data_IF_733269288693
#
_entry.id   IF_733269288693
#
_cell.length_a   1.000
_cell.length_b   1.000
_cell.length_c   1.000
_cell.angle_alpha   90.00
_cell.angle_beta   90.00
_cell.angle_gamma   90.00
#
_symmetry.space_group_name_H-M   'P 1'
#
loop_
_entity.id
_entity.type
_entity.pdbx_description
1 polymer ?
2 polymer ?
3 non-polymer ?
4 non-polymer ?
5 water ?
#
# COMPACT_ATOMS: atom_id res chain seq x y z
N UNK A 5 14.01 4.14 -3.99
CA UNK A 5 13.16 3.09 -3.48
C UNK A 5 13.29 1.80 -4.30
N UNK A 6 13.55 1.97 -5.60
CA UNK A 6 13.63 0.86 -6.53
C UNK A 6 14.85 0.98 -7.42
N UNK A 7 15.30 -0.16 -7.94
CA UNK A 7 16.43 -0.23 -8.85
C UNK A 7 16.01 -1.01 -10.10
N UNK A 8 16.61 -0.65 -11.23
CA UNK A 8 16.30 -1.25 -12.53
C UNK A 8 17.57 -1.79 -13.14
N UNK A 9 17.57 -3.09 -13.48
CA UNK A 9 18.69 -3.74 -14.15
C UNK A 9 18.18 -4.48 -15.38
N UNK A 10 19.00 -4.51 -16.42
CA UNK A 10 18.68 -5.21 -17.66
C UNK A 10 19.64 -6.37 -17.88
N UNK A 11 19.15 -7.41 -18.55
CA UNK A 11 19.89 -8.66 -18.64
C UNK A 11 19.32 -9.51 -19.78
N UNK A 12 20.22 -10.16 -20.53
CA UNK A 12 19.82 -11.09 -21.57
C UNK A 12 19.72 -12.50 -21.00
N UNK A 13 18.56 -13.13 -21.17
CA UNK A 13 18.30 -14.47 -20.68
C UNK A 13 18.08 -15.38 -21.88
N UNK A 14 18.82 -16.49 -21.94
CA UNK A 14 18.73 -17.44 -23.03
C UNK A 14 18.14 -18.74 -22.51
N UNK A 15 16.96 -19.10 -23.01
CA UNK A 15 16.25 -20.30 -22.59
C UNK A 15 16.17 -21.31 -23.73
N UNK A 16 16.17 -22.58 -23.37
CA UNK A 16 15.86 -23.66 -24.28
C UNK A 16 14.48 -24.21 -23.94
N UNK A 17 13.59 -24.27 -24.94
CA UNK A 17 12.22 -24.73 -24.73
C UNK A 17 12.22 -26.25 -24.61
N UNK A 18 11.85 -26.75 -23.44
CA UNK A 18 11.82 -28.17 -23.20
C UNK A 18 10.45 -28.77 -23.41
N UNK A 19 10.28 -30.04 -23.03
CA UNK A 19 8.97 -30.69 -23.19
C UNK A 19 7.86 -30.02 -22.39
N UNK A 20 8.20 -29.28 -21.34
CA UNK A 20 7.21 -28.56 -20.54
C UNK A 20 7.05 -27.10 -20.97
N UNK A 21 7.66 -26.72 -22.09
CA UNK A 21 7.55 -25.36 -22.57
C UNK A 21 8.52 -24.42 -21.90
N UNK A 22 8.35 -23.12 -22.20
CA UNK A 22 9.17 -22.10 -21.57
C UNK A 22 8.88 -21.99 -20.08
N UNK A 23 7.65 -22.26 -19.67
CA UNK A 23 7.31 -22.28 -18.27
C UNK A 23 7.13 -20.91 -17.63
N UNK A 24 6.49 -19.98 -18.32
CA UNK A 24 6.08 -18.73 -17.70
C UNK A 24 4.95 -18.11 -18.51
N UNK A 25 4.20 -17.23 -17.85
CA UNK A 25 3.06 -16.54 -18.46
C UNK A 25 3.40 -15.06 -18.63
N UNK A 26 2.70 -14.42 -19.57
CA UNK A 26 2.88 -12.99 -19.82
C UNK A 26 1.53 -12.29 -19.81
N UNK A 27 1.58 -10.99 -19.50
CA UNK A 27 0.43 -10.10 -19.60
C UNK A 27 0.93 -8.82 -20.26
N UNK A 28 -0.01 -8.07 -20.82
CA UNK A 28 0.31 -6.74 -21.33
C UNK A 28 -0.03 -6.60 -22.80
N UNK A 29 0.35 -5.45 -23.34
CA UNK A 29 0.03 -5.08 -24.70
C UNK A 29 -0.79 -3.80 -24.74
N UNK A 30 -0.89 -3.23 -25.94
CA UNK A 30 -1.64 -2.00 -26.11
C UNK A 30 -3.12 -2.18 -25.76
N UNK A 31 -3.64 -3.39 -25.91
CA UNK A 31 -5.05 -3.68 -25.67
C UNK A 31 -5.30 -4.42 -24.37
N UNK A 32 -4.27 -4.76 -23.59
CA UNK A 32 -4.41 -5.50 -22.34
C UNK A 32 -3.40 -4.97 -21.33
N UNK A 33 -3.50 -3.68 -21.00
CA UNK A 33 -2.43 -2.99 -20.29
C UNK A 33 -2.34 -3.46 -18.85
N UNK A 34 -1.13 -3.91 -18.47
CA UNK A 34 -0.87 -4.44 -17.13
C UNK A 34 -1.22 -3.41 -16.06
N UNK A 35 -0.62 -2.23 -16.15
CA UNK A 35 -1.06 -1.07 -15.39
C UNK A 35 -1.54 -0.01 -16.39
N UNK A 36 -2.14 1.05 -15.86
CA UNK A 36 -2.82 2.02 -16.70
C UNK A 36 -1.88 2.62 -17.75
N UNK A 37 -2.29 2.55 -19.01
CA UNK A 37 -1.60 3.15 -20.16
C UNK A 37 -0.18 2.61 -20.37
N UNK A 38 0.17 1.52 -19.71
CA UNK A 38 1.44 0.85 -19.94
C UNK A 38 1.20 -0.29 -20.92
N UNK A 39 1.88 -0.25 -22.06
CA UNK A 39 1.73 -1.27 -23.10
C UNK A 39 2.80 -2.35 -23.03
N UNK A 40 3.69 -2.31 -22.04
CA UNK A 40 4.77 -3.27 -21.98
C UNK A 40 4.29 -4.69 -21.71
N UNK A 41 5.17 -5.64 -22.01
CA UNK A 41 4.92 -7.06 -21.78
C UNK A 41 5.62 -7.46 -20.50
N UNK A 42 4.89 -8.12 -19.59
CA UNK A 42 5.40 -8.44 -18.27
C UNK A 42 5.21 -9.92 -17.97
N UNK A 43 6.15 -10.48 -17.22
CA UNK A 43 6.02 -11.84 -16.73
C UNK A 43 5.09 -11.84 -15.51
N UNK A 44 4.00 -12.59 -15.61
CA UNK A 44 3.03 -12.67 -14.51
C UNK A 44 3.21 -13.90 -13.64
N UNK A 45 3.78 -14.98 -14.18
CA UNK A 45 3.85 -16.25 -13.49
C UNK A 45 5.07 -17.03 -13.99
N UNK A 46 5.66 -17.82 -13.12
CA UNK A 46 6.79 -18.68 -13.47
C UNK A 46 6.52 -20.07 -12.91
N UNK A 47 6.33 -21.05 -13.79
CA UNK A 47 5.97 -22.41 -13.38
C UNK A 47 7.20 -23.16 -12.89
N UNK A 48 6.99 -23.98 -11.86
CA UNK A 48 8.08 -24.79 -11.31
C UNK A 48 8.43 -25.92 -12.27
N UNK A 49 9.72 -26.29 -12.24
CA UNK A 49 10.29 -27.29 -13.14
C UNK A 49 10.10 -26.95 -14.61
N UNK A 50 9.81 -25.68 -14.91
CA UNK A 50 9.81 -25.19 -16.27
C UNK A 50 11.17 -24.62 -16.64
N UNK A 51 11.29 -24.24 -17.92
CA UNK A 51 12.57 -23.75 -18.42
C UNK A 51 13.01 -22.48 -17.68
N UNK A 52 12.10 -21.53 -17.51
CA UNK A 52 12.46 -20.27 -16.86
C UNK A 52 12.85 -20.48 -15.40
N UNK A 53 12.10 -21.31 -14.69
CA UNK A 53 12.42 -21.57 -13.28
C UNK A 53 13.78 -22.25 -13.14
N UNK A 54 14.02 -23.30 -13.92
CA UNK A 54 15.29 -24.01 -13.85
C UNK A 54 16.47 -23.16 -14.28
N UNK A 55 16.22 -22.10 -15.06
CA UNK A 55 17.30 -21.17 -15.37
C UNK A 55 17.55 -20.20 -14.23
N UNK A 56 16.48 -19.78 -13.54
CA UNK A 56 16.59 -18.95 -12.37
C UNK A 56 16.65 -17.46 -12.62
N UNK A 57 16.98 -17.04 -13.84
CA UNK A 57 17.23 -15.62 -14.09
C UNK A 57 15.94 -14.82 -14.23
N UNK A 58 14.93 -15.36 -14.90
CA UNK A 58 13.67 -14.66 -15.08
C UNK A 58 12.91 -14.60 -13.75
N UNK A 59 12.20 -13.50 -13.54
CA UNK A 59 11.47 -13.28 -12.30
C UNK A 59 10.10 -12.69 -12.60
N UNK A 60 9.13 -13.01 -11.74
CA UNK A 60 7.78 -12.47 -11.91
C UNK A 60 7.79 -10.96 -11.73
N UNK A 61 7.00 -10.28 -12.55
CA UNK A 61 7.03 -8.83 -12.62
C UNK A 61 8.07 -8.26 -13.54
N UNK A 62 8.93 -9.10 -14.12
CA UNK A 62 9.90 -8.62 -15.10
C UNK A 62 9.21 -8.08 -16.34
N UNK A 63 9.80 -7.06 -16.93
CA UNK A 63 9.37 -6.51 -18.21
C UNK A 63 10.23 -7.12 -19.31
N UNK A 64 9.58 -7.70 -20.32
CA UNK A 64 10.30 -8.34 -21.41
C UNK A 64 10.47 -7.31 -22.52
N UNK A 65 11.72 -6.91 -22.77
CA UNK A 65 12.01 -5.87 -23.74
C UNK A 65 12.00 -6.41 -25.17
N UNK A 66 12.51 -7.62 -25.37
CA UNK A 66 12.63 -8.16 -26.72
C UNK A 66 12.71 -9.67 -26.66
N UNK A 67 12.34 -10.31 -27.77
CA UNK A 67 12.44 -11.75 -27.93
C UNK A 67 13.14 -12.03 -29.25
N UNK A 68 14.25 -12.76 -29.20
CA UNK A 68 15.05 -13.08 -30.38
C UNK A 68 15.35 -11.82 -31.20
N UNK A 69 15.65 -10.73 -30.51
CA UNK A 69 15.97 -9.47 -31.15
C UNK A 69 14.79 -8.65 -31.61
N UNK A 70 13.56 -9.14 -31.44
CA UNK A 70 12.37 -8.42 -31.86
C UNK A 70 11.82 -7.63 -30.67
N UNK A 71 11.75 -6.31 -30.81
CA UNK A 71 11.31 -5.46 -29.71
C UNK A 71 9.82 -5.66 -29.44
N UNK A 72 9.49 -5.74 -28.16
CA UNK A 72 8.10 -5.87 -27.71
C UNK A 72 7.53 -4.52 -27.31
N UNK A 73 7.64 -3.54 -28.20
CA UNK A 73 7.25 -2.16 -27.91
C UNK A 73 5.94 -1.84 -28.62
N UNK A 74 4.92 -1.46 -27.85
CA UNK A 74 3.64 -1.01 -28.38
C UNK A 74 3.01 -2.06 -29.30
N UNK A 75 2.99 -3.30 -28.84
CA UNK A 75 2.38 -4.39 -29.57
C UNK A 75 1.01 -4.73 -28.99
N UNK A 76 0.14 -5.24 -29.85
CA UNK A 76 -1.06 -5.90 -29.35
C UNK A 76 -0.64 -7.11 -28.53
N UNK A 77 -1.49 -7.50 -27.58
CA UNK A 77 -1.19 -8.70 -26.80
C UNK A 77 -0.93 -9.88 -27.72
N UNK A 78 -1.79 -10.06 -28.72
CA UNK A 78 -1.68 -11.22 -29.60
C UNK A 78 -0.38 -11.21 -30.39
N UNK A 79 0.11 -10.03 -30.77
CA UNK A 79 1.35 -9.95 -31.53
C UNK A 79 2.56 -10.35 -30.70
N UNK A 80 2.56 -9.99 -29.42
CA UNK A 80 3.60 -10.47 -28.51
C UNK A 80 3.50 -11.98 -28.33
N UNK A 81 2.28 -12.48 -28.11
CA UNK A 81 2.07 -13.91 -27.98
C UNK A 81 2.58 -14.65 -29.21
N UNK A 82 2.27 -14.11 -30.40
CA UNK A 82 2.66 -14.78 -31.63
C UNK A 82 4.19 -14.84 -31.78
N UNK A 83 4.89 -13.81 -31.30
CA UNK A 83 6.35 -13.84 -31.36
C UNK A 83 6.92 -14.96 -30.49
N UNK A 84 6.29 -15.24 -29.35
CA UNK A 84 6.71 -16.36 -28.51
C UNK A 84 6.30 -17.69 -29.11
N UNK A 85 5.05 -17.79 -29.59
CA UNK A 85 4.56 -19.05 -30.14
C UNK A 85 5.27 -19.47 -31.42
N UNK A 86 5.82 -18.50 -32.17
CA UNK A 86 6.52 -18.78 -33.41
C UNK A 86 8.03 -18.76 -33.25
N UNK A 87 8.54 -18.58 -32.03
CA UNK A 87 9.96 -18.71 -31.80
C UNK A 87 10.37 -20.17 -31.86
N UNK A 88 11.67 -20.40 -32.04
CA UNK A 88 12.22 -21.74 -32.05
C UNK A 88 12.37 -22.29 -30.64
N UNK A 89 13.13 -23.38 -30.54
CA UNK A 89 13.39 -23.94 -29.22
C UNK A 89 14.51 -23.23 -28.49
N UNK A 90 15.27 -22.37 -29.17
CA UNK A 90 16.29 -21.53 -28.54
C UNK A 90 15.74 -20.11 -28.50
N UNK A 91 15.42 -19.62 -27.30
CA UNK A 91 14.72 -18.36 -27.12
C UNK A 91 15.63 -17.41 -26.35
N UNK A 92 15.88 -16.24 -26.93
CA UNK A 92 16.71 -15.20 -26.34
C UNK A 92 15.81 -14.04 -25.90
N UNK A 93 15.88 -13.68 -24.62
CA UNK A 93 15.06 -12.63 -24.03
C UNK A 93 15.97 -11.55 -23.46
N UNK A 94 15.67 -10.30 -23.75
CA UNK A 94 16.21 -9.18 -23.00
C UNK A 94 15.14 -8.67 -22.05
N UNK A 95 15.50 -8.57 -20.77
CA UNK A 95 14.55 -8.42 -19.68
C UNK A 95 15.01 -7.29 -18.77
N UNK A 96 14.03 -6.61 -18.15
CA UNK A 96 14.27 -5.55 -17.19
C UNK A 96 13.70 -5.95 -15.84
N UNK A 97 14.53 -5.92 -14.81
CA UNK A 97 14.12 -6.23 -13.45
C UNK A 97 13.80 -4.95 -12.68
N UNK A 98 12.95 -5.09 -11.66
CA UNK A 98 12.61 -3.99 -10.75
C UNK A 98 12.81 -4.50 -9.33
N UNK A 99 13.78 -3.92 -8.62
CA UNK A 99 14.19 -4.41 -7.31
C UNK A 99 13.96 -3.34 -6.26
N UNK A 100 13.31 -3.72 -5.17
CA UNK A 100 13.05 -2.81 -4.05
C UNK A 100 14.16 -2.98 -3.03
N UNK A 101 14.88 -1.89 -2.75
CA UNK A 101 16.05 -1.94 -1.87
C UNK A 101 15.93 -0.90 -0.76
N UNK A 102 14.70 -0.60 -0.34
CA UNK A 102 14.47 0.36 0.73
C UNK A 102 14.20 -0.31 2.07
N UNK A 103 13.24 -1.24 2.12
CA UNK A 103 12.95 -1.91 3.38
C UNK A 103 12.33 -0.96 4.39
N UNK A 104 12.82 -1.04 5.63
CA UNK A 104 12.32 -0.22 6.72
C UNK A 104 13.25 0.95 7.03
N UNK A 105 13.98 1.44 6.03
CA UNK A 105 14.95 2.51 6.26
C UNK A 105 14.29 3.76 6.85
N UNK A 106 13.04 4.06 6.48
CA UNK A 106 12.34 5.22 7.00
C UNK A 106 11.29 4.87 8.06
N UNK A 107 11.22 3.61 8.46
CA UNK A 107 10.35 3.25 9.56
C UNK A 107 11.00 3.54 10.91
N UNK A 108 10.15 3.74 11.91
CA UNK A 108 10.65 3.95 13.27
C UNK A 108 10.91 2.65 14.01
N UNK A 109 10.19 1.58 13.65
CA UNK A 109 10.37 0.28 14.29
C UNK A 109 11.24 -0.57 13.38
N UNK A 110 12.38 -1.01 13.91
CA UNK A 110 13.33 -1.86 13.19
C UNK A 110 13.36 -3.25 13.79
N UNK A 111 13.87 -4.20 13.01
CA UNK A 111 14.08 -5.55 13.51
C UNK A 111 15.06 -5.52 14.68
N UNK A 112 14.69 -6.20 15.77
CA UNK A 112 15.54 -6.26 16.94
C UNK A 112 16.71 -7.20 16.69
N UNK A 113 17.94 -6.71 16.91
CA UNK A 113 19.11 -7.44 16.46
C UNK A 113 19.33 -8.73 17.25
N UNK A 114 19.10 -8.71 18.56
CA UNK A 114 19.31 -9.89 19.41
C UNK A 114 18.03 -10.69 19.64
N UNK A 115 17.18 -10.73 18.63
CA UNK A 115 15.86 -11.36 18.75
C UNK A 115 15.96 -12.85 19.03
N UNK A 116 15.09 -13.32 19.93
CA UNK A 116 14.95 -14.75 20.23
C UNK A 116 13.47 -15.01 20.43
N UNK A 117 12.84 -15.65 19.45
CA UNK A 117 11.39 -15.79 19.46
C UNK A 117 10.91 -16.61 20.65
N UNK A 118 11.62 -17.71 20.97
CA UNK A 118 11.22 -18.55 22.09
C UNK A 118 11.33 -17.80 23.41
N UNK A 119 12.38 -17.00 23.57
CA UNK A 119 12.53 -16.22 24.79
C UNK A 119 11.42 -15.18 24.92
N UNK A 120 11.14 -14.45 23.83
CA UNK A 120 10.04 -13.49 23.85
C UNK A 120 8.72 -14.17 24.19
N UNK A 121 8.44 -15.31 23.58
CA UNK A 121 7.19 -16.01 23.83
C UNK A 121 7.04 -16.40 25.31
N UNK A 122 8.12 -16.88 25.92
CA UNK A 122 8.08 -17.25 27.33
C UNK A 122 7.86 -16.03 28.22
N UNK A 123 8.57 -14.93 27.94
CA UNK A 123 8.42 -13.75 28.78
C UNK A 123 7.05 -13.12 28.64
N UNK A 124 6.43 -13.20 27.47
CA UNK A 124 5.07 -12.70 27.31
C UNK A 124 4.08 -13.61 28.05
N UNK A 125 4.28 -14.92 27.98
CA UNK A 125 3.43 -15.82 28.75
C UNK A 125 3.52 -15.50 30.24
N UNK A 126 4.74 -15.31 30.75
CA UNK A 126 4.90 -14.97 32.16
C UNK A 126 4.22 -13.65 32.49
N UNK A 127 4.37 -12.64 31.61
CA UNK A 127 3.74 -11.34 31.84
C UNK A 127 2.23 -11.45 31.81
N UNK A 128 1.70 -12.33 30.95
CA UNK A 128 0.26 -12.52 30.89
C UNK A 128 -0.25 -13.15 32.16
N UNK A 129 0.52 -14.07 32.76
CA UNK A 129 0.04 -14.88 33.86
C UNK A 129 0.41 -14.36 35.24
N UNK A 130 1.31 -13.38 35.35
CA UNK A 130 1.57 -12.80 36.65
C UNK A 130 0.30 -12.15 37.19
N UNK A 131 0.17 -12.12 38.51
CA UNK A 131 -1.01 -11.54 39.14
C UNK A 131 -1.17 -10.09 38.70
N UNK A 132 -2.26 -9.81 37.98
CA UNK A 132 -2.58 -8.47 37.55
C UNK A 132 -2.13 -8.11 36.15
N UNK A 133 -1.41 -9.00 35.47
CA UNK A 133 -0.89 -8.80 34.11
C UNK A 133 0.21 -7.74 34.07
N UNK A 134 1.36 -8.11 33.54
CA UNK A 134 2.49 -7.19 33.38
C UNK A 134 2.42 -6.56 31.99
N UNK A 135 1.58 -5.52 31.88
CA UNK A 135 1.40 -4.86 30.59
C UNK A 135 2.68 -4.18 30.11
N UNK A 136 3.51 -3.71 31.04
CA UNK A 136 4.74 -3.00 30.68
C UNK A 136 5.65 -3.91 29.86
N UNK A 137 5.83 -5.15 30.31
CA UNK A 137 6.70 -6.07 29.58
C UNK A 137 6.11 -6.43 28.22
N UNK A 138 4.79 -6.62 28.15
CA UNK A 138 4.14 -6.92 26.88
C UNK A 138 4.37 -5.79 25.89
N UNK A 139 4.20 -4.55 26.35
CA UNK A 139 4.39 -3.39 25.46
C UNK A 139 5.86 -3.25 25.07
N UNK A 140 6.76 -3.36 26.05
CA UNK A 140 8.19 -3.24 25.78
C UNK A 140 8.66 -4.21 24.71
N UNK A 141 8.19 -5.46 24.77
CA UNK A 141 8.59 -6.46 23.80
C UNK A 141 7.98 -6.16 22.44
N UNK A 142 6.64 -6.16 22.36
CA UNK A 142 5.97 -6.20 21.06
C UNK A 142 6.18 -4.92 20.25
N UNK A 143 6.32 -3.77 20.89
CA UNK A 143 6.55 -2.54 20.13
C UNK A 143 8.02 -2.34 19.76
N UNK A 144 8.91 -3.23 20.19
CA UNK A 144 10.33 -3.13 19.86
C UNK A 144 10.78 -4.35 19.07
N UNK A 145 9.87 -4.91 18.29
CA UNK A 145 10.16 -5.98 17.34
C UNK A 145 9.47 -5.65 16.03
N UNK A 146 10.08 -6.06 14.92
CA UNK A 146 9.43 -5.85 13.63
C UNK A 146 8.21 -6.76 13.50
N UNK A 147 7.35 -6.44 12.54
CA UNK A 147 6.12 -7.22 12.37
C UNK A 147 6.42 -8.70 12.16
N UNK A 148 7.42 -9.01 11.36
CA UNK A 148 7.70 -10.42 11.08
C UNK A 148 8.26 -11.13 12.29
N UNK A 149 9.02 -10.42 13.14
CA UNK A 149 9.45 -11.01 14.40
C UNK A 149 8.24 -11.30 15.30
N UNK A 150 7.26 -10.39 15.31
CA UNK A 150 6.05 -10.64 16.09
C UNK A 150 5.35 -11.91 15.63
N UNK A 151 5.38 -12.20 14.34
CA UNK A 151 4.78 -13.43 13.84
C UNK A 151 5.52 -14.66 14.38
N UNK A 152 6.85 -14.58 14.47
CA UNK A 152 7.62 -15.68 15.04
C UNK A 152 7.31 -15.86 16.53
N UNK A 153 7.14 -14.75 17.25
CA UNK A 153 6.74 -14.82 18.66
C UNK A 153 5.40 -15.53 18.78
N UNK A 154 4.43 -15.14 17.95
CA UNK A 154 3.10 -15.74 18.04
C UNK A 154 3.15 -17.23 17.73
N UNK A 155 4.01 -17.64 16.78
CA UNK A 155 4.15 -19.06 16.48
C UNK A 155 4.75 -19.81 17.67
N UNK A 156 5.80 -19.26 18.27
CA UNK A 156 6.43 -19.93 19.41
C UNK A 156 5.48 -19.97 20.61
N UNK A 157 4.67 -18.92 20.79
CA UNK A 157 3.73 -18.89 21.90
C UNK A 157 2.70 -20.01 21.77
N UNK A 158 2.09 -20.14 20.59
CA UNK A 158 1.11 -21.19 20.37
C UNK A 158 1.73 -22.56 20.56
N UNK A 159 2.97 -22.74 20.11
CA UNK A 159 3.62 -24.03 20.21
C UNK A 159 3.78 -24.46 21.66
N UNK A 160 4.11 -23.53 22.55
CA UNK A 160 4.38 -23.90 23.93
C UNK A 160 3.15 -23.87 24.83
N UNK A 161 2.16 -23.01 24.56
CA UNK A 161 0.97 -22.96 25.38
C UNK A 161 -0.22 -23.72 24.78
N UNK A 162 -0.19 -24.02 23.49
CA UNK A 162 -1.31 -24.59 22.75
C UNK A 162 -2.49 -23.63 22.67
N UNK A 163 -2.25 -22.33 22.87
CA UNK A 163 -3.27 -21.30 22.72
C UNK A 163 -2.72 -20.16 21.88
N UNK A 164 -3.61 -19.51 21.13
CA UNK A 164 -3.19 -18.41 20.27
C UNK A 164 -2.83 -17.18 21.11
N UNK A 165 -1.74 -16.53 20.73
CA UNK A 165 -1.27 -15.37 21.50
C UNK A 165 -2.29 -14.24 21.47
N UNK A 166 -2.94 -14.02 20.32
CA UNK A 166 -3.92 -12.94 20.22
C UNK A 166 -5.13 -13.21 21.12
N UNK A 167 -5.55 -14.47 21.20
CA UNK A 167 -6.63 -14.83 22.11
C UNK A 167 -6.24 -14.55 23.55
N UNK A 168 -5.04 -14.97 23.96
CA UNK A 168 -4.59 -14.75 25.33
C UNK A 168 -4.54 -13.26 25.65
N UNK A 169 -4.10 -12.44 24.70
CA UNK A 169 -3.97 -11.00 24.95
C UNK A 169 -5.34 -10.31 24.97
N UNK A 170 -6.32 -10.85 24.24
CA UNK A 170 -7.68 -10.33 24.35
C UNK A 170 -8.19 -10.41 25.78
N UNK A 171 -7.86 -11.50 26.48
CA UNK A 171 -8.27 -11.66 27.86
C UNK A 171 -7.41 -10.85 28.83
N UNK A 172 -6.13 -10.66 28.51
CA UNK A 172 -5.23 -9.96 29.41
C UNK A 172 -5.32 -8.44 29.28
N UNK A 173 -5.70 -7.94 28.11
CA UNK A 173 -5.68 -6.52 27.83
C UNK A 173 -7.09 -6.00 27.64
N UNK A 174 -7.21 -4.67 27.64
CA UNK A 174 -8.49 -4.00 27.38
C UNK A 174 -8.21 -2.59 26.86
N UNK A 175 -9.29 -1.89 26.51
CA UNK A 175 -9.20 -0.50 26.10
C UNK A 175 -8.37 -0.32 24.84
N UNK A 176 -7.88 0.91 24.69
CA UNK A 176 -7.12 1.25 23.49
C UNK A 176 -5.81 0.46 23.40
N UNK A 177 -5.25 0.06 24.55
CA UNK A 177 -4.03 -0.74 24.51
C UNK A 177 -4.26 -2.06 23.79
N UNK A 178 -5.39 -2.72 24.08
CA UNK A 178 -5.72 -3.95 23.38
C UNK A 178 -5.81 -3.72 21.88
N UNK A 179 -6.44 -2.62 21.45
CA UNK A 179 -6.54 -2.33 20.03
C UNK A 179 -5.17 -2.18 19.39
N UNK A 180 -4.25 -1.49 20.07
CA UNK A 180 -2.90 -1.31 19.55
C UNK A 180 -2.20 -2.66 19.40
N UNK A 181 -2.20 -3.46 20.47
CA UNK A 181 -1.40 -4.67 20.51
C UNK A 181 -1.94 -5.69 19.50
N UNK A 182 -3.26 -5.87 19.45
CA UNK A 182 -3.85 -6.79 18.49
C UNK A 182 -3.58 -6.34 17.06
N UNK A 183 -3.55 -5.03 16.82
CA UNK A 183 -3.22 -4.55 15.48
C UNK A 183 -1.79 -4.86 15.09
N UNK A 184 -0.85 -4.74 16.03
CA UNK A 184 0.55 -5.03 15.75
C UNK A 184 0.78 -6.50 15.43
N UNK A 185 -0.08 -7.39 15.93
CA UNK A 185 0.11 -8.82 15.71
C UNK A 185 -0.39 -9.29 14.35
N UNK A 186 -1.13 -8.47 13.62
CA UNK A 186 -1.49 -8.81 12.26
C UNK A 186 -0.38 -8.40 11.30
N UNK A 187 -0.24 -9.15 10.20
CA UNK A 187 0.65 -8.70 9.14
C UNK A 187 0.09 -7.41 8.54
N UNK A 188 0.93 -6.62 7.86
CA UNK A 188 0.42 -5.36 7.28
C UNK A 188 -0.80 -5.56 6.40
N UNK A 189 -0.80 -6.59 5.55
CA UNK A 189 -1.94 -6.84 4.68
C UNK A 189 -3.16 -7.30 5.47
N UNK A 190 -2.96 -8.18 6.47
CA UNK A 190 -4.09 -8.60 7.30
C UNK A 190 -4.69 -7.43 8.06
N UNK A 191 -3.84 -6.54 8.57
CA UNK A 191 -4.34 -5.39 9.31
C UNK A 191 -5.16 -4.47 8.41
N UNK A 192 -4.64 -4.15 7.23
CA UNK A 192 -5.37 -3.30 6.28
C UNK A 192 -6.66 -3.97 5.84
N UNK A 193 -6.60 -5.26 5.51
CA UNK A 193 -7.81 -5.97 5.11
C UNK A 193 -8.85 -5.94 6.20
N UNK A 194 -8.45 -6.18 7.46
CA UNK A 194 -9.42 -6.22 8.55
C UNK A 194 -10.00 -4.84 8.82
N UNK A 195 -9.19 -3.79 8.68
CA UNK A 195 -9.71 -2.43 8.88
C UNK A 195 -10.70 -2.04 7.77
N UNK A 196 -10.44 -2.46 6.54
CA UNK A 196 -11.38 -2.21 5.46
C UNK A 196 -12.68 -2.97 5.69
N UNK A 197 -12.57 -4.26 6.01
CA UNK A 197 -13.75 -5.07 6.28
C UNK A 197 -14.60 -4.45 7.39
N UNK A 198 -13.97 -3.95 8.45
CA UNK A 198 -14.71 -3.37 9.56
C UNK A 198 -15.39 -2.06 9.17
N UNK A 199 -14.84 -1.33 8.21
CA UNK A 199 -15.42 -0.06 7.81
C UNK A 199 -16.63 -0.21 6.89
N UNK A 200 -16.85 -1.38 6.31
CA UNK A 200 -17.94 -1.58 5.36
C UNK A 200 -19.15 -2.12 6.11
N UNK A 201 -20.14 -1.25 6.32
CA UNK A 201 -21.34 -1.52 7.09
C UNK A 201 -22.57 -1.10 6.29
N UNK A 202 -22.54 -1.36 4.98
CA UNK A 202 -23.65 -0.96 4.14
C UNK A 202 -23.81 0.54 4.11
N UNK A 203 -25.00 1.02 4.45
CA UNK A 203 -25.24 2.46 4.53
C UNK A 203 -24.52 3.10 5.71
N UNK A 204 -24.05 2.29 6.66
CA UNK A 204 -23.28 2.81 7.77
C UNK A 204 -21.79 2.69 7.55
N UNK A 205 -21.39 2.67 6.28
CA UNK A 205 -19.98 2.52 5.94
C UNK A 205 -19.17 3.69 6.48
N UNK A 206 -17.97 3.37 7.00
CA UNK A 206 -17.03 4.36 7.52
C UNK A 206 -16.19 4.84 6.33
N UNK A 207 -16.69 5.87 5.64
CA UNK A 207 -16.02 6.34 4.43
C UNK A 207 -14.63 6.89 4.73
N UNK A 208 -14.46 7.53 5.89
CA UNK A 208 -13.18 8.15 6.22
C UNK A 208 -12.07 7.10 6.34
N UNK A 209 -12.38 5.95 6.93
CA UNK A 209 -11.38 4.89 7.05
C UNK A 209 -11.14 4.22 5.70
N UNK A 210 -12.20 4.01 4.92
CA UNK A 210 -12.06 3.53 3.55
C UNK A 210 -11.14 4.44 2.75
N UNK A 211 -11.41 5.75 2.81
CA UNK A 211 -10.63 6.72 2.04
C UNK A 211 -9.16 6.66 2.45
N UNK A 212 -8.90 6.64 3.76
CA UNK A 212 -7.52 6.71 4.23
C UNK A 212 -6.68 5.54 3.71
N UNK A 213 -7.22 4.33 3.76
CA UNK A 213 -6.46 3.16 3.33
C UNK A 213 -6.36 3.10 1.82
N UNK A 214 -7.50 3.20 1.12
CA UNK A 214 -7.49 3.01 -0.32
C UNK A 214 -6.70 4.12 -1.02
N UNK A 215 -6.78 5.35 -0.50
CA UNK A 215 -6.07 6.46 -1.15
C UNK A 215 -4.57 6.44 -0.89
N UNK A 216 -4.10 5.77 0.16
CA UNK A 216 -2.70 5.90 0.54
C UNK A 216 -1.84 4.68 0.22
N UNK A 217 -2.44 3.53 -0.08
CA UNK A 217 -1.65 2.32 -0.32
C UNK A 217 -1.18 2.27 -1.78
N UNK A 218 0.00 1.69 -1.98
CA UNK A 218 0.59 1.58 -3.31
C UNK A 218 0.03 0.37 -4.06
N UNK A 219 0.45 0.22 -5.32
CA UNK A 219 0.03 -0.94 -6.12
C UNK A 219 0.39 -2.25 -5.42
N UNK A 220 1.65 -2.37 -4.99
CA UNK A 220 2.10 -3.62 -4.38
C UNK A 220 1.36 -3.91 -3.08
N UNK A 221 1.15 -2.87 -2.25
CA UNK A 221 0.41 -3.06 -1.02
C UNK A 221 -1.03 -3.48 -1.29
N UNK A 222 -1.68 -2.81 -2.25
CA UNK A 222 -3.07 -3.12 -2.59
C UNK A 222 -3.21 -4.53 -3.16
N UNK A 223 -2.22 -4.97 -3.94
CA UNK A 223 -2.29 -6.33 -4.48
C UNK A 223 -2.26 -7.36 -3.35
N UNK A 224 -1.42 -7.14 -2.35
CA UNK A 224 -1.38 -8.04 -1.20
C UNK A 224 -2.67 -7.93 -0.38
N UNK A 225 -3.17 -6.71 -0.20
CA UNK A 225 -4.44 -6.52 0.51
C UNK A 225 -5.55 -7.28 -0.19
N UNK A 226 -5.61 -7.18 -1.53
CA UNK A 226 -6.66 -7.86 -2.27
C UNK A 226 -6.58 -9.37 -2.10
N UNK A 227 -5.38 -9.94 -2.16
CA UNK A 227 -5.22 -11.38 -1.98
C UNK A 227 -5.62 -11.81 -0.59
N UNK A 228 -5.10 -11.13 0.43
CA UNK A 228 -5.37 -11.52 1.82
C UNK A 228 -6.84 -11.31 2.17
N UNK A 229 -7.43 -10.22 1.70
CA UNK A 229 -8.86 -9.97 1.92
C UNK A 229 -9.70 -11.15 1.46
N UNK A 230 -9.42 -11.65 0.25
CA UNK A 230 -10.18 -12.77 -0.30
C UNK A 230 -10.01 -14.03 0.55
N UNK A 231 -8.79 -14.31 1.00
CA UNK A 231 -8.57 -15.48 1.85
C UNK A 231 -9.34 -15.34 3.16
N UNK A 232 -9.26 -14.16 3.79
CA UNK A 232 -9.85 -13.98 5.10
C UNK A 232 -11.38 -14.00 5.04
N UNK A 233 -11.97 -13.35 4.04
CA UNK A 233 -13.40 -13.08 4.05
C UNK A 233 -14.17 -13.77 2.93
N UNK A 234 -13.50 -14.52 2.07
CA UNK A 234 -14.14 -15.33 1.02
C UNK A 234 -14.90 -14.49 0.01
N UNK A 235 -14.57 -13.20 -0.09
CA UNK A 235 -15.15 -12.34 -1.11
C UNK A 235 -14.09 -11.32 -1.51
N UNK A 236 -14.13 -10.91 -2.78
CA UNK A 236 -13.17 -9.94 -3.27
C UNK A 236 -13.42 -8.57 -2.64
N UNK A 237 -12.34 -7.84 -2.35
CA UNK A 237 -12.45 -6.51 -1.78
C UNK A 237 -13.30 -5.60 -2.67
N UNK A 238 -13.13 -5.70 -3.99
CA UNK A 238 -13.87 -4.84 -4.90
C UNK A 238 -15.37 -5.05 -4.78
N UNK A 239 -15.80 -6.31 -4.61
CA UNK A 239 -17.22 -6.60 -4.49
C UNK A 239 -17.81 -5.96 -3.23
N UNK A 240 -17.06 -5.98 -2.13
CA UNK A 240 -17.54 -5.34 -0.90
C UNK A 240 -17.59 -3.82 -1.06
N UNK A 241 -16.64 -3.25 -1.80
CA UNK A 241 -16.71 -1.81 -2.09
C UNK A 241 -17.96 -1.50 -2.92
N UNK A 242 -18.21 -2.30 -3.95
CA UNK A 242 -19.34 -2.05 -4.84
C UNK A 242 -20.66 -2.11 -4.07
N UNK A 243 -20.80 -3.08 -3.17
CA UNK A 243 -22.05 -3.23 -2.44
C UNK A 243 -22.17 -2.30 -1.23
N UNK A 244 -21.14 -1.50 -0.94
CA UNK A 244 -21.17 -0.61 0.23
C UNK A 244 -20.91 0.85 -0.12
N UNK A 245 -20.81 1.20 -1.40
CA UNK A 245 -20.65 2.58 -1.82
C UNK A 245 -21.54 2.82 -3.03
N UNK A 246 -21.68 4.10 -3.42
CA UNK A 246 -22.47 4.45 -4.58
C UNK A 246 -21.90 5.71 -5.23
N UNK A 247 -22.45 6.05 -6.39
CA UNK A 247 -22.16 7.26 -7.14
C UNK A 247 -20.71 7.33 -7.60
N UNK A 248 -20.25 8.56 -7.81
CA UNK A 248 -18.87 8.77 -8.25
C UNK A 248 -17.87 8.38 -7.16
N UNK A 249 -18.28 8.42 -5.90
CA UNK A 249 -17.42 7.95 -4.83
C UNK A 249 -17.07 6.47 -5.03
N UNK A 250 -18.07 5.65 -5.37
CA UNK A 250 -17.82 4.24 -5.62
C UNK A 250 -16.87 4.04 -6.80
N UNK A 251 -17.08 4.77 -7.89
CA UNK A 251 -16.22 4.59 -9.06
C UNK A 251 -14.78 4.95 -8.72
N UNK A 252 -14.57 6.01 -7.95
CA UNK A 252 -13.22 6.40 -7.53
C UNK A 252 -12.59 5.34 -6.64
N UNK A 253 -13.33 4.85 -5.64
CA UNK A 253 -12.79 3.84 -4.73
C UNK A 253 -12.47 2.55 -5.46
N UNK A 254 -13.37 2.12 -6.35
CA UNK A 254 -13.13 0.90 -7.12
C UNK A 254 -11.85 1.04 -7.95
N UNK A 255 -11.73 2.16 -8.66
CA UNK A 255 -10.55 2.37 -9.52
C UNK A 255 -9.27 2.33 -8.70
N UNK A 256 -9.25 3.03 -7.56
CA UNK A 256 -8.04 3.05 -6.74
C UNK A 256 -7.73 1.68 -6.16
N UNK A 257 -8.76 0.95 -5.73
CA UNK A 257 -8.53 -0.33 -5.07
C UNK A 257 -7.95 -1.39 -6.00
N UNK A 258 -8.08 -1.20 -7.32
CA UNK A 258 -7.49 -2.16 -8.26
C UNK A 258 -5.97 -2.21 -8.11
N UNK A 259 -5.36 -1.10 -7.68
CA UNK A 259 -3.91 -1.07 -7.55
C UNK A 259 -3.19 -1.24 -8.87
N UNK A 260 -3.68 -0.60 -9.93
CA UNK A 260 -3.08 -0.69 -11.26
C UNK A 260 -2.65 0.69 -11.76
N UNK A 261 -2.27 1.57 -10.83
CA UNK A 261 -1.70 2.86 -11.22
C UNK A 261 -0.45 2.65 -12.06
N UNK A 262 -0.22 3.54 -13.03
CA UNK A 262 1.01 3.48 -13.82
C UNK A 262 2.21 3.52 -12.88
N UNK A 263 3.20 2.68 -13.17
CA UNK A 263 4.39 2.65 -12.35
C UNK A 263 5.35 3.77 -12.77
N UNK A 264 6.28 4.07 -11.87
CA UNK A 264 7.26 5.12 -12.10
C UNK A 264 8.03 4.87 -13.38
N UNK A 265 8.04 5.87 -14.26
CA UNK A 265 8.73 5.77 -15.53
C UNK A 265 10.13 6.35 -15.47
N UNK A 266 10.95 5.93 -16.44
CA UNK A 266 12.30 6.47 -16.54
C UNK A 266 12.30 7.86 -17.17
N UNK A 267 11.46 8.08 -18.16
CA UNK A 267 11.36 9.36 -18.85
C UNK A 267 10.20 10.15 -18.27
N UNK A 268 10.44 11.42 -18.00
CA UNK A 268 9.38 12.34 -17.62
C UNK A 268 8.64 12.75 -18.89
N UNK A 269 7.32 12.56 -18.90
CA UNK A 269 6.51 12.83 -20.09
C UNK A 269 5.91 14.22 -19.94
N UNK A 270 6.69 15.24 -20.33
CA UNK A 270 6.27 16.62 -20.11
C UNK A 270 5.04 16.98 -20.93
N UNK A 271 4.94 16.45 -22.14
CA UNK A 271 3.78 16.74 -22.96
C UNK A 271 2.49 16.23 -22.30
N UNK A 272 2.54 15.02 -21.77
CA UNK A 272 1.36 14.48 -21.08
C UNK A 272 1.11 15.21 -19.76
N UNK A 273 2.17 15.66 -19.08
CA UNK A 273 1.98 16.45 -17.87
C UNK A 273 1.14 17.69 -18.17
N UNK A 274 1.49 18.39 -19.24
CA UNK A 274 0.76 19.59 -19.62
C UNK A 274 -0.66 19.26 -20.06
N UNK A 275 -0.84 18.21 -20.86
CA UNK A 275 -2.16 17.85 -21.34
C UNK A 275 -3.07 17.42 -20.18
N UNK A 276 -2.54 16.64 -19.23
CA UNK A 276 -3.33 16.26 -18.06
C UNK A 276 -3.73 17.47 -17.24
N UNK A 277 -2.83 18.45 -17.12
CA UNK A 277 -3.14 19.65 -16.36
C UNK A 277 -4.26 20.45 -17.02
N UNK A 278 -4.20 20.60 -18.35
CA UNK A 278 -5.28 21.28 -19.06
C UNK A 278 -6.59 20.54 -18.91
N UNK A 279 -6.56 19.21 -19.02
CA UNK A 279 -7.76 18.40 -18.87
C UNK A 279 -8.41 18.59 -17.50
N UNK A 280 -7.60 18.60 -16.44
CA UNK A 280 -8.14 18.77 -15.10
C UNK A 280 -8.84 20.12 -14.96
N UNK A 281 -8.25 21.17 -15.52
CA UNK A 281 -8.85 22.49 -15.50
C UNK A 281 -10.13 22.52 -16.35
N UNK A 282 -10.05 22.01 -17.58
CA UNK A 282 -11.22 22.02 -18.47
C UNK A 282 -12.38 21.23 -17.88
N UNK A 283 -12.08 20.14 -17.17
CA UNK A 283 -13.12 19.30 -16.59
C UNK A 283 -13.73 19.88 -15.32
N UNK A 284 -13.07 20.85 -14.69
CA UNK A 284 -13.54 21.36 -13.42
C UNK A 284 -13.79 22.86 -13.42
N UNK A 285 -12.80 23.63 -12.98
CA UNK A 285 -12.99 25.05 -12.70
C UNK A 285 -13.35 25.83 -13.96
N UNK A 286 -12.88 25.38 -15.13
CA UNK A 286 -13.16 26.14 -16.36
C UNK A 286 -14.62 26.03 -16.80
N UNK A 287 -15.33 24.99 -16.39
CA UNK A 287 -16.68 24.74 -16.88
C UNK A 287 -17.69 24.84 -15.75
N UNK A 288 -18.95 24.99 -16.13
CA UNK A 288 -20.05 24.86 -15.19
C UNK A 288 -20.24 23.38 -14.87
N UNK A 289 -20.37 23.05 -13.60
CA UNK A 289 -20.36 21.66 -13.22
C UNK A 289 -18.97 21.05 -13.34
N UNK A 290 -18.93 19.71 -13.30
CA UNK A 290 -17.68 18.98 -13.27
C UNK A 290 -17.79 17.71 -14.10
N UNK A 291 -16.74 17.40 -14.86
CA UNK A 291 -16.60 16.09 -15.51
C UNK A 291 -15.81 15.19 -14.57
N UNK A 292 -16.54 14.57 -13.64
CA UNK A 292 -15.88 13.76 -12.60
C UNK A 292 -15.13 12.56 -13.19
N UNK A 293 -15.66 11.81 -14.17
CA UNK A 293 -14.88 10.68 -14.70
C UNK A 293 -13.52 11.07 -15.26
N UNK A 294 -13.40 12.27 -15.84
CA UNK A 294 -12.09 12.71 -16.32
C UNK A 294 -11.13 12.92 -15.15
N UNK A 295 -11.61 13.53 -14.06
CA UNK A 295 -10.78 13.63 -12.87
C UNK A 295 -10.37 12.26 -12.34
N UNK A 296 -11.31 11.31 -12.30
CA UNK A 296 -11.02 9.98 -11.77
C UNK A 296 -9.97 9.29 -12.64
N UNK A 297 -10.15 9.36 -13.96
CA UNK A 297 -9.22 8.68 -14.86
C UNK A 297 -7.79 9.19 -14.67
N UNK A 298 -7.62 10.51 -14.64
CA UNK A 298 -6.28 11.08 -14.55
C UNK A 298 -5.65 10.77 -13.20
N UNK A 299 -6.39 10.98 -12.12
CA UNK A 299 -5.81 10.87 -10.79
C UNK A 299 -5.61 9.43 -10.33
N UNK A 300 -6.27 8.46 -10.95
CA UNK A 300 -6.04 7.07 -10.58
C UNK A 300 -5.10 6.33 -11.53
N UNK A 301 -4.87 6.85 -12.74
CA UNK A 301 -4.09 6.15 -13.75
C UNK A 301 -2.63 6.56 -13.81
N UNK A 302 -2.31 7.83 -13.64
CA UNK A 302 -0.94 8.30 -13.84
C UNK A 302 -0.07 7.98 -12.63
N UNK A 303 1.24 7.92 -12.86
CA UNK A 303 2.17 7.64 -11.77
C UNK A 303 2.17 8.80 -10.78
N UNK A 304 2.54 8.48 -9.54
CA UNK A 304 2.64 9.51 -8.50
C UNK A 304 3.61 10.62 -8.86
N UNK A 305 4.84 10.34 -9.32
CA UNK A 305 5.72 11.44 -9.75
C UNK A 305 5.14 12.27 -10.89
N UNK A 306 4.45 11.62 -11.84
CA UNK A 306 3.83 12.35 -12.93
C UNK A 306 2.77 13.30 -12.41
N UNK A 307 1.90 12.81 -11.52
CA UNK A 307 0.81 13.63 -11.00
C UNK A 307 1.33 14.78 -10.16
N UNK A 308 2.42 14.56 -9.42
CA UNK A 308 3.05 15.66 -8.69
C UNK A 308 3.38 16.82 -9.63
N UNK A 309 3.95 16.52 -10.80
CA UNK A 309 4.24 17.55 -11.77
C UNK A 309 2.97 18.07 -12.42
N UNK A 310 1.94 17.22 -12.58
CA UNK A 310 0.68 17.69 -13.14
C UNK A 310 0.05 18.76 -12.25
N UNK A 311 0.03 18.51 -10.94
CA UNK A 311 -0.61 19.46 -10.02
C UNK A 311 0.10 20.80 -10.01
N UNK A 312 1.43 20.83 -10.22
CA UNK A 312 2.14 22.10 -10.32
C UNK A 312 1.82 22.81 -11.64
N UNK A 313 1.82 22.05 -12.74
CA UNK A 313 1.47 22.63 -14.03
C UNK A 313 0.02 23.12 -14.04
N UNK A 314 -0.85 22.46 -13.27
CA UNK A 314 -2.24 22.89 -13.17
C UNK A 314 -2.35 24.33 -12.67
N UNK A 315 -1.45 24.73 -11.78
CA UNK A 315 -1.45 26.11 -11.28
C UNK A 315 -1.12 27.13 -12.36
N UNK A 316 -0.45 26.71 -13.45
CA UNK A 316 -0.19 27.63 -14.55
C UNK A 316 -1.48 28.05 -15.25
N UNK A 317 -2.47 27.17 -15.29
CA UNK A 317 -3.72 27.39 -16.01
C UNK A 317 -4.85 27.90 -15.11
N UNK A 318 -4.93 27.40 -13.88
CA UNK A 318 -6.05 27.61 -12.98
C UNK A 318 -5.74 28.66 -11.93
N UNK A 319 -6.68 29.56 -11.65
CA UNK A 319 -6.48 30.51 -10.53
C UNK A 319 -6.40 29.84 -9.18
N UNK A 320 -6.79 28.58 -9.08
CA UNK A 320 -6.84 27.84 -7.82
C UNK A 320 -6.00 26.58 -7.95
N UNK A 321 -5.31 26.20 -6.87
CA UNK A 321 -4.55 24.95 -6.92
C UNK A 321 -5.52 23.77 -6.88
N UNK A 322 -4.97 22.55 -6.98
CA UNK A 322 -5.83 21.38 -7.12
C UNK A 322 -6.71 21.18 -5.91
N UNK A 323 -6.19 21.40 -4.70
CA UNK A 323 -6.97 21.16 -3.49
C UNK A 323 -8.14 22.12 -3.38
N UNK A 324 -7.89 23.43 -3.56
CA UNK A 324 -9.00 24.36 -3.47
C UNK A 324 -9.95 24.22 -4.65
N UNK A 325 -9.44 23.73 -5.79
CA UNK A 325 -10.32 23.40 -6.91
C UNK A 325 -11.30 22.30 -6.52
N UNK A 326 -10.81 21.26 -5.83
CA UNK A 326 -11.68 20.18 -5.39
C UNK A 326 -12.76 20.72 -4.46
N UNK A 327 -12.38 21.57 -3.51
CA UNK A 327 -13.35 22.15 -2.59
C UNK A 327 -14.40 22.95 -3.34
N UNK A 328 -14.01 23.67 -4.39
CA UNK A 328 -14.98 24.46 -5.14
C UNK A 328 -15.86 23.61 -6.05
N UNK A 329 -15.40 22.43 -6.46
CA UNK A 329 -16.07 21.67 -7.52
C UNK A 329 -17.01 20.59 -7.01
N UNK A 330 -16.64 19.86 -5.96
CA UNK A 330 -17.40 18.69 -5.51
C UNK A 330 -17.61 18.77 -4.00
N UNK A 331 -18.47 17.88 -3.49
CA UNK A 331 -18.86 17.89 -2.08
C UNK A 331 -18.95 16.46 -1.56
N UNK A 332 -19.14 16.36 -0.24
CA UNK A 332 -19.44 15.08 0.40
C UNK A 332 -18.25 14.13 0.44
N UNK A 333 -18.57 12.84 0.40
CA UNK A 333 -17.54 11.80 0.42
C UNK A 333 -16.62 11.92 -0.79
N UNK A 334 -17.18 12.29 -1.95
CA UNK A 334 -16.38 12.46 -3.16
C UNK A 334 -15.33 13.54 -2.97
N UNK A 335 -15.74 14.69 -2.40
CA UNK A 335 -14.78 15.75 -2.11
C UNK A 335 -13.71 15.27 -1.14
N UNK A 336 -14.11 14.57 -0.08
CA UNK A 336 -13.14 14.10 0.91
C UNK A 336 -12.15 13.14 0.28
N UNK A 337 -12.63 12.23 -0.58
CA UNK A 337 -11.74 11.25 -1.20
C UNK A 337 -10.71 11.94 -2.10
N UNK A 338 -11.16 12.88 -2.93
CA UNK A 338 -10.21 13.59 -3.80
C UNK A 338 -9.19 14.38 -2.98
N UNK A 339 -9.65 15.03 -1.91
CA UNK A 339 -8.72 15.80 -1.07
C UNK A 339 -7.66 14.90 -0.45
N UNK A 340 -8.06 13.75 0.09
CA UNK A 340 -7.10 12.82 0.66
C UNK A 340 -6.16 12.28 -0.42
N UNK A 341 -6.70 11.91 -1.57
CA UNK A 341 -5.88 11.34 -2.64
C UNK A 341 -4.82 12.34 -3.11
N UNK A 342 -5.22 13.60 -3.34
CA UNK A 342 -4.27 14.59 -3.82
C UNK A 342 -3.18 14.85 -2.78
N UNK A 343 -3.56 14.91 -1.49
CA UNK A 343 -2.54 15.05 -0.46
C UNK A 343 -1.60 13.85 -0.43
N UNK A 344 -2.15 12.63 -0.56
CA UNK A 344 -1.31 11.44 -0.59
C UNK A 344 -0.31 11.49 -1.75
N UNK A 345 -0.76 11.98 -2.92
CA UNK A 345 0.12 12.06 -4.08
C UNK A 345 1.18 13.12 -3.87
N UNK A 346 0.79 14.30 -3.37
CA UNK A 346 1.71 15.41 -3.26
C UNK A 346 2.78 15.15 -2.20
N UNK A 347 2.39 14.65 -1.04
CA UNK A 347 3.34 14.47 0.07
C UNK A 347 2.69 13.50 1.06
N UNK A 348 2.99 12.22 0.90
CA UNK A 348 2.31 11.22 1.71
C UNK A 348 2.67 11.32 3.19
N UNK A 349 3.95 11.53 3.56
CA UNK A 349 4.24 11.68 5.00
C UNK A 349 3.56 12.87 5.63
N UNK A 350 3.47 13.98 4.89
CA UNK A 350 2.75 15.14 5.38
C UNK A 350 1.26 14.85 5.51
N UNK A 351 0.72 14.04 4.60
CA UNK A 351 -0.68 13.62 4.71
C UNK A 351 -0.93 12.91 6.03
N UNK A 352 -0.06 11.97 6.38
CA UNK A 352 -0.24 11.24 7.64
C UNK A 352 0.02 12.13 8.83
N UNK A 353 0.99 13.05 8.72
CA UNK A 353 1.23 14.00 9.80
C UNK A 353 0.00 14.86 10.07
N UNK A 354 -0.68 15.30 9.00
CA UNK A 354 -1.88 16.11 9.19
C UNK A 354 -3.04 15.29 9.74
N UNK A 355 -3.14 14.03 9.33
CA UNK A 355 -4.20 13.18 9.88
C UNK A 355 -3.97 12.91 11.36
N UNK A 356 -2.70 12.73 11.76
CA UNK A 356 -2.38 12.55 13.16
C UNK A 356 -2.69 13.81 13.97
N UNK A 357 -2.30 14.98 13.46
CA UNK A 357 -2.67 16.22 14.14
C UNK A 357 -4.19 16.32 14.29
N UNK A 358 -4.94 16.08 13.21
CA UNK A 358 -6.39 16.16 13.29
C UNK A 358 -6.97 15.20 14.32
N UNK A 359 -6.37 14.03 14.47
CA UNK A 359 -6.91 13.04 15.40
C UNK A 359 -6.70 13.43 16.85
N UNK A 360 -5.81 14.38 17.13
CA UNK A 360 -5.50 14.78 18.50
C UNK A 360 -5.79 16.23 18.83
N UNK A 361 -5.92 17.11 17.83
CA UNK A 361 -5.86 18.56 18.10
C UNK A 361 -6.96 19.02 19.04
N UNK A 362 -8.16 18.44 18.94
CA UNK A 362 -9.33 18.94 19.64
C UNK A 362 -9.73 18.11 20.85
N UNK A 363 -11.01 18.22 21.21
CA UNK A 363 -11.53 17.49 22.36
C UNK A 363 -11.36 15.99 22.18
N UNK A 364 -10.79 15.35 23.19
CA UNK A 364 -10.58 13.92 23.12
C UNK A 364 -9.64 13.52 21.99
N UNK A 365 -9.84 12.30 21.51
CA UNK A 365 -8.95 11.69 20.52
C UNK A 365 -9.76 10.83 19.56
N UNK A 366 -9.43 10.90 18.27
CA UNK A 366 -9.91 9.92 17.31
C UNK A 366 -8.93 8.74 17.33
N UNK A 367 -9.06 7.92 18.39
CA UNK A 367 -8.10 6.85 18.64
C UNK A 367 -8.02 5.86 17.48
N UNK A 368 -9.15 5.60 16.81
CA UNK A 368 -9.16 4.66 15.70
C UNK A 368 -8.17 5.08 14.62
N UNK A 369 -8.13 6.37 14.30
CA UNK A 369 -7.23 6.88 13.27
C UNK A 369 -5.80 6.93 13.80
N UNK A 370 -5.63 7.44 15.02
CA UNK A 370 -4.30 7.53 15.62
C UNK A 370 -3.63 6.17 15.69
N UNK A 371 -4.34 5.17 16.24
CA UNK A 371 -3.78 3.83 16.35
C UNK A 371 -3.42 3.27 14.98
N UNK A 372 -4.35 3.37 14.02
CA UNK A 372 -4.13 2.74 12.72
C UNK A 372 -2.90 3.33 12.03
N UNK A 373 -2.71 4.65 12.09
CA UNK A 373 -1.54 5.26 11.48
C UNK A 373 -0.26 4.83 12.20
N UNK A 374 -0.28 4.85 13.53
CA UNK A 374 0.92 4.48 14.28
C UNK A 374 1.29 3.01 14.04
N UNK A 375 0.29 2.14 13.96
CA UNK A 375 0.56 0.73 13.67
C UNK A 375 1.04 0.56 12.23
N UNK A 376 0.31 1.11 11.27
CA UNK A 376 0.54 0.76 9.86
C UNK A 376 1.73 1.50 9.23
N UNK A 377 2.13 2.66 9.75
CA UNK A 377 3.24 3.38 9.15
C UNK A 377 4.54 3.25 9.94
N UNK A 378 4.54 2.53 11.06
CA UNK A 378 5.73 2.46 11.91
C UNK A 378 6.91 1.78 11.22
N UNK A 379 6.64 0.88 10.28
CA UNK A 379 7.72 0.21 9.55
C UNK A 379 7.83 0.69 8.11
N UNK A 380 7.20 1.82 7.78
CA UNK A 380 7.19 2.32 6.41
C UNK A 380 7.88 3.67 6.34
N UNK A 381 7.22 4.72 6.86
CA UNK A 381 7.75 6.07 6.70
C UNK A 381 7.56 6.95 7.94
N UNK A 382 7.46 6.35 9.14
CA UNK A 382 7.22 7.13 10.35
C UNK A 382 8.30 8.19 10.57
N UNK A 383 9.54 7.91 10.18
CA UNK A 383 10.58 8.92 10.35
C UNK A 383 10.31 10.13 9.47
N UNK A 384 9.77 9.93 8.27
CA UNK A 384 9.40 11.05 7.42
C UNK A 384 8.17 11.75 7.96
N UNK A 385 7.19 10.98 8.44
CA UNK A 385 6.02 11.57 9.07
C UNK A 385 6.43 12.48 10.21
N UNK A 386 7.33 11.99 11.07
CA UNK A 386 7.77 12.79 12.21
C UNK A 386 8.46 14.07 11.78
N UNK A 387 9.25 14.01 10.70
CA UNK A 387 9.93 15.20 10.21
C UNK A 387 8.94 16.23 9.69
N UNK A 388 7.95 15.79 8.90
CA UNK A 388 6.94 16.72 8.40
C UNK A 388 6.11 17.29 9.53
N UNK A 389 5.77 16.45 10.52
CA UNK A 389 4.98 16.90 11.67
C UNK A 389 5.71 18.01 12.42
N UNK A 390 6.96 17.75 12.81
CA UNK A 390 7.75 18.73 13.55
C UNK A 390 7.91 20.03 12.76
N UNK A 391 8.14 19.91 11.45
CA UNK A 391 8.33 21.11 10.63
C UNK A 391 7.06 21.95 10.56
N UNK A 392 5.90 21.31 10.48
CA UNK A 392 4.65 22.07 10.36
C UNK A 392 4.14 22.54 11.72
N UNK A 393 4.17 21.68 12.72
CA UNK A 393 3.47 21.97 13.97
C UNK A 393 4.38 22.48 15.07
N UNK A 394 5.70 22.48 14.84
CA UNK A 394 6.62 23.06 15.82
C UNK A 394 6.98 22.14 16.96
N UNK A 395 6.00 21.48 17.56
CA UNK A 395 6.27 20.41 18.51
C UNK A 395 6.20 19.07 17.79
N UNK A 396 6.75 18.05 18.44
CA UNK A 396 6.91 16.74 17.83
C UNK A 396 5.64 15.92 17.90
N UNK A 397 5.56 14.90 17.05
CA UNK A 397 4.50 13.91 17.15
C UNK A 397 4.47 13.28 18.54
N UNK A 398 5.65 12.92 19.05
CA UNK A 398 5.80 12.38 20.40
C UNK A 398 5.07 13.26 21.43
N UNK A 399 5.30 14.56 21.35
CA UNK A 399 4.69 15.49 22.31
C UNK A 399 3.17 15.44 22.25
N UNK A 400 2.60 15.43 21.04
CA UNK A 400 1.14 15.45 20.94
C UNK A 400 0.53 14.15 21.44
N UNK A 401 1.16 13.02 21.12
CA UNK A 401 0.71 11.73 21.66
C UNK A 401 0.75 11.77 23.19
N UNK A 402 1.85 12.28 23.74
CA UNK A 402 1.98 12.37 25.19
C UNK A 402 0.87 13.19 25.81
N UNK A 403 0.47 14.28 25.14
CA UNK A 403 -0.56 15.14 25.70
C UNK A 403 -1.97 14.55 25.57
N UNK A 404 -2.19 13.66 24.60
CA UNK A 404 -3.55 13.20 24.31
C UNK A 404 -3.88 11.83 24.86
N UNK A 405 -2.89 11.03 25.22
CA UNK A 405 -3.09 9.66 25.69
C UNK A 405 -2.38 9.47 27.03
N UNK A 406 -2.72 8.37 27.72
CA UNK A 406 -2.15 8.10 29.03
C UNK A 406 -1.90 6.60 29.20
N UNK A 407 -1.11 6.27 30.22
CA UNK A 407 -0.97 4.90 30.65
C UNK A 407 -0.08 4.08 29.72
N UNK A 408 -0.31 2.76 29.78
CA UNK A 408 0.42 1.85 28.91
C UNK A 408 0.06 2.05 27.45
N UNK A 409 -1.17 2.50 27.17
CA UNK A 409 -1.55 2.87 25.81
C UNK A 409 -0.66 3.98 25.29
N UNK A 410 -0.48 5.05 26.07
CA UNK A 410 0.47 6.10 25.69
C UNK A 410 1.85 5.52 25.44
N UNK A 411 2.33 4.65 26.34
CA UNK A 411 3.68 4.14 26.21
C UNK A 411 3.84 3.34 24.92
N UNK A 412 2.84 2.54 24.56
CA UNK A 412 2.92 1.77 23.32
C UNK A 412 3.00 2.69 22.10
N UNK A 413 2.18 3.75 22.08
CA UNK A 413 2.18 4.67 20.94
C UNK A 413 3.50 5.42 20.84
N UNK A 414 4.10 5.78 21.98
CA UNK A 414 5.38 6.49 21.93
C UNK A 414 6.50 5.58 21.44
N UNK A 415 6.45 4.30 21.79
CA UNK A 415 7.42 3.35 21.22
C UNK A 415 7.24 3.23 19.72
N UNK A 416 5.99 3.22 19.25
CA UNK A 416 5.73 3.16 17.82
C UNK A 416 6.17 4.44 17.12
N UNK A 417 6.06 5.58 17.81
CA UNK A 417 6.63 6.82 17.31
C UNK A 417 8.14 6.71 17.18
N UNK A 418 8.79 6.08 18.15
CA UNK A 418 10.19 5.75 18.08
C UNK A 418 11.12 6.71 18.77
N UNK A 419 10.66 7.92 19.06
CA UNK A 419 11.51 8.91 19.68
C UNK A 419 10.91 10.29 19.50
N UNK A 420 11.52 11.25 20.21
CA UNK A 420 11.05 12.62 20.20
C UNK A 420 11.68 13.39 19.04
N UNK A 421 10.89 14.33 18.49
CA UNK A 421 11.19 15.01 17.23
C UNK A 421 11.23 14.01 16.08
N UNK B 11 -6.20 -11.59 -18.32
CA UNK B 11 -5.87 -12.71 -19.22
C UNK B 11 -4.36 -12.91 -19.39
N UNK B 13 -1.11 -15.41 -20.54
CA UNK B 13 -0.87 -16.43 -21.57
C UNK B 13 0.32 -17.31 -21.23
N UNK B 14 0.10 -18.62 -21.14
CA UNK B 14 1.17 -19.56 -20.85
C UNK B 14 2.03 -19.78 -22.08
N UNK B 15 3.35 -19.79 -21.87
CA UNK B 15 4.29 -19.94 -22.96
C UNK B 15 5.18 -21.17 -22.75
#
# INVERSE_FOLDING_TARGET
GSHMDYLVTEEEINLTRGPSGLGFNIVGGTDQQYVSNDSGIYVSRIKENGAAALDGRLQEGDKILSVNGQDLKNLLHQDAVDLFRNAGYAVSLRVQHRLQVQGSAYGSVKAYTNFDAERDALNIETAIKTKGVDEVTIVNILTNRSNEQRQDIAFAYQRRTKKELASALKSALSGHLETVILGLLKTPAQYDASELKASMKGLGTDEDSLIEIICSRTNQELQEINRVYKEMYKTDLEKDIISDTSGDFRKLMVALAKGRRAEDGSVIDYELIDQDARDLYDAGVKRKGTDVPKWISIMTERSVPHLQKVFDRYKSYSPYDMLESIRKEVKGDLENAFLNLVQCIQNKPLYFADRLYDSMKGKGTRDKVLIRIMVSRSEVDMLKIRSEFKRKYGKSLYYYIQQDTKGDYQKALLYLCGGDD
TDDSRRVRKLPXTTL
#
